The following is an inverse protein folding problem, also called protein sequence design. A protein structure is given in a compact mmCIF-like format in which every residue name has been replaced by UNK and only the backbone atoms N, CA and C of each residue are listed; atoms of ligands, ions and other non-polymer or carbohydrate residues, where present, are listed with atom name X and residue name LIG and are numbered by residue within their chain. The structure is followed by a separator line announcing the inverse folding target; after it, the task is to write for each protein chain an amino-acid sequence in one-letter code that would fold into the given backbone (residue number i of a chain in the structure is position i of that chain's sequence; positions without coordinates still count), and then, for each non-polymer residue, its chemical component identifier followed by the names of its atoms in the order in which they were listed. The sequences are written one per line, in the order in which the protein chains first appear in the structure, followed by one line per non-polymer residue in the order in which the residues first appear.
data_IF_495405803967
#
_entry.id   IF_495405803967
#
_cell.length_a   1.000
_cell.length_b   1.000
_cell.length_c   1.000
_cell.angle_alpha   90.00
_cell.angle_beta   90.00
_cell.angle_gamma   90.00
#
_symmetry.space_group_name_H-M   'P 1'
#
loop_
_entity.id
_entity.type
_entity.pdbx_description
1 polymer ?
#
# COMPACT_ATOMS: atom_id res chain seq x y z
N UNK A 1 -55.52 47.67 7.43
CA UNK A 1 -54.46 47.31 6.13
C UNK A 1 -53.31 47.86 6.99
N UNK A 2 -52.46 46.87 6.14
CA UNK A 2 -50.83 47.84 6.76
C UNK A 2 -50.63 48.95 5.61
N UNK A 3 -50.67 50.23 5.90
CA UNK A 3 -50.04 50.88 4.63
C UNK A 3 -48.67 50.57 3.81
N UNK A 4 -47.88 51.22 2.45
CA UNK A 4 -47.92 50.84 1.75
C UNK A 4 -46.41 51.18 2.16
N UNK A 5 -45.15 50.68 1.54
CA UNK A 5 -43.81 51.38 2.61
C UNK A 5 -43.97 52.72 1.44
N UNK A 6 -43.21 53.87 1.83
CA UNK A 6 -42.42 55.02 1.58
C UNK A 6 -40.88 54.37 0.42
N UNK A 7 -40.80 55.24 -0.16
CA UNK A 7 -39.30 54.78 -1.37
C UNK A 7 -38.25 54.27 -0.46
N UNK A 8 -38.04 55.05 0.82
CA UNK A 8 -37.35 54.59 1.83
C UNK A 8 -37.22 53.35 2.07
N UNK A 9 -38.66 53.20 2.47
CA UNK A 9 -38.71 51.54 2.86
C UNK A 9 -38.31 50.48 1.75
N UNK A 10 -39.01 51.13 0.62
CA UNK A 10 -38.77 50.35 -0.79
C UNK A 10 -37.19 50.01 -1.05
N UNK A 11 -36.33 50.89 -0.94
CA UNK A 11 -34.59 50.60 -0.74
C UNK A 11 -33.72 49.83 0.20
N UNK A 12 -34.85 50.54 1.27
CA UNK A 12 -34.33 48.85 2.34
C UNK A 12 -34.61 47.56 2.29
N UNK A 13 -35.64 47.19 1.70
CA UNK A 13 -36.16 46.09 1.55
C UNK A 13 -35.62 45.20 0.27
N UNK A 14 -34.91 46.28 -0.93
CA UNK A 14 -33.87 45.77 -1.35
C UNK A 14 -32.61 45.40 -1.33
N UNK A 15 -31.92 46.66 -0.65
CA UNK A 15 -31.07 46.23 -0.07
C UNK A 15 -30.75 45.23 1.05
N UNK A 16 -31.51 44.68 1.77
CA UNK A 16 -31.88 43.76 2.61
C UNK A 16 -31.83 42.57 1.92
N UNK A 17 -32.84 42.32 0.74
CA UNK A 17 -32.83 41.20 -0.26
C UNK A 17 -31.86 41.04 -0.79
N UNK A 18 -31.05 41.67 -1.48
CA UNK A 18 -29.34 41.80 -2.05
C UNK A 18 -28.22 41.32 -0.61
N UNK A 19 -28.35 41.66 0.21
CA UNK A 19 -27.69 41.10 0.97
C UNK A 19 -27.84 39.92 1.64
N UNK A 20 -29.51 39.52 1.66
CA UNK A 20 -29.40 38.05 2.38
C UNK A 20 -29.43 36.91 1.10
N UNK A 21 -29.45 37.06 -0.16
CA UNK A 21 -28.93 36.83 -1.24
C UNK A 21 -27.56 36.58 -1.08
N UNK A 22 -26.78 37.65 -1.00
CA UNK A 22 -25.43 37.53 -1.17
C UNK A 22 -24.51 36.36 -0.24
N UNK A 23 -25.37 37.18 1.19
CA UNK A 23 -24.69 36.53 2.42
C UNK A 23 -24.78 34.71 1.92
N UNK A 24 -26.40 34.07 1.93
CA UNK A 24 -26.74 32.58 1.49
C UNK A 24 -25.79 32.21 0.13
N UNK A 25 -25.69 32.96 -0.91
CA UNK A 25 -24.30 32.56 -2.11
C UNK A 25 -23.14 32.16 -1.53
N UNK A 26 -22.64 33.02 -0.57
CA UNK A 26 -21.08 32.85 0.28
C UNK A 26 -21.36 32.21 1.33
N UNK A 27 -22.16 31.83 1.59
CA UNK A 27 -22.18 30.54 2.82
C UNK A 27 -22.30 29.03 2.16
N UNK A 28 -22.97 28.87 0.86
CA UNK A 28 -23.44 27.94 -0.48
C UNK A 28 -21.93 27.83 -0.81
N UNK A 29 -21.21 28.86 -1.22
CA UNK A 29 -19.54 28.76 -1.48
C UNK A 29 -18.75 28.00 -0.44
N UNK A 30 -18.65 28.48 0.42
CA UNK A 30 -17.87 28.51 1.80
C UNK A 30 -18.37 26.89 2.03
N UNK A 31 -19.42 26.36 2.14
CA UNK A 31 -19.75 24.77 2.25
C UNK A 31 -19.22 23.94 1.33
N UNK A 32 -19.53 24.19 -0.30
CA UNK A 32 -18.95 23.48 -1.47
C UNK A 32 -17.42 23.11 -1.03
N UNK A 33 -16.86 24.43 -0.55
CA UNK A 33 -14.83 24.68 -0.71
C UNK A 33 -14.92 23.68 0.66
N UNK A 34 -15.81 23.35 1.39
CA UNK A 34 -15.25 22.88 2.74
C UNK A 34 -15.30 21.61 2.33
N UNK A 35 -16.84 21.01 1.80
CA UNK A 35 -16.45 19.81 1.02
C UNK A 35 -15.53 19.51 0.23
N UNK A 36 -15.63 19.94 -0.66
CA UNK A 36 -14.08 19.20 -1.15
C UNK A 36 -13.16 19.42 -0.70
N UNK A 37 -12.69 20.29 -0.05
CA UNK A 37 -11.46 20.14 1.01
C UNK A 37 -11.62 19.56 1.81
N UNK A 38 -12.83 18.82 2.30
CA UNK A 38 -12.78 17.38 3.09
C UNK A 38 -12.90 16.13 2.11
N UNK A 39 -13.25 15.89 1.16
CA UNK A 39 -13.38 15.20 0.29
C UNK A 39 -11.52 14.39 -0.08
N UNK A 40 -11.02 15.93 -0.62
CA UNK A 40 -9.75 15.73 -0.79
C UNK A 40 -9.08 15.39 -0.14
N UNK A 41 -8.96 15.84 1.33
CA UNK A 41 -8.50 15.05 2.38
C UNK A 41 -8.76 13.41 2.57
N UNK A 42 -9.72 13.55 2.57
CA UNK A 42 -10.63 11.45 2.75
C UNK A 42 -9.87 10.99 1.60
N UNK A 43 -9.46 11.78 0.43
CA UNK A 43 -9.20 10.85 -1.08
C UNK A 43 -7.69 10.74 -0.64
N UNK A 44 -6.77 11.34 0.06
CA UNK A 44 -5.63 11.04 0.08
C UNK A 44 -5.03 10.21 1.12
N UNK A 45 -5.78 10.70 1.87
CA UNK A 45 -5.85 9.38 3.70
C UNK A 45 -6.09 8.47 3.43
N UNK A 46 -6.97 7.84 1.80
CA UNK A 46 -7.70 6.81 1.79
C UNK A 46 -6.71 6.38 0.54
N UNK A 47 -5.61 6.82 0.09
CA UNK A 47 -4.87 6.15 -1.38
C UNK A 47 -3.93 4.85 -0.41
N UNK A 48 -4.36 3.93 -0.97
CA UNK A 48 -3.59 2.44 -1.04
C UNK A 48 -2.38 2.21 -1.67
N UNK A 49 -1.35 2.30 -1.20
CA UNK A 49 -0.44 1.95 -1.88
C UNK A 49 -0.09 0.99 -3.49
N UNK A 50 0.42 1.16 -3.76
CA UNK A 50 0.55 0.09 -5.09
C UNK A 50 1.28 -1.25 -4.30
N UNK A 51 1.11 -2.31 -4.70
CA UNK A 51 2.97 -3.06 -4.66
C UNK A 51 3.28 -3.27 -5.90
N UNK A 52 4.01 -3.61 -5.90
CA UNK A 52 5.18 -4.03 -7.32
C UNK A 52 4.97 -4.81 -7.96
N UNK A 53 4.82 -5.08 -9.46
CA UNK A 53 4.38 -6.28 -9.56
C UNK A 53 5.43 -7.00 -9.82
N UNK A 54 4.69 -8.58 -9.70
CA UNK A 54 5.92 -9.80 -9.81
C UNK A 54 6.82 -9.91 -10.73
N UNK A 55 7.84 -10.12 -10.79
CA UNK A 55 9.00 -10.31 -11.77
C UNK A 55 9.04 -11.54 -11.80
N UNK A 56 10.06 -12.23 -13.40
CA UNK A 56 10.16 -13.32 -13.66
C UNK A 56 11.20 -14.13 -13.09
N UNK A 57 11.09 -15.01 -12.79
CA UNK A 57 12.39 -16.07 -12.30
C UNK A 57 11.99 -17.92 -13.03
N UNK A 58 13.35 -18.71 -12.99
CA UNK A 58 13.61 -19.91 -13.21
C UNK A 58 13.33 -20.55 -12.21
N UNK A 59 11.95 -21.35 -13.05
CA UNK A 59 11.38 -22.52 -11.87
C UNK A 59 11.16 -23.82 -13.13
N UNK A 60 12.49 -24.45 -12.57
CA UNK A 60 12.83 -26.10 -13.33
C UNK A 60 12.70 -26.75 -12.41
N UNK A 61 12.06 -28.61 -12.44
CA UNK A 61 12.23 -29.41 -11.67
C UNK A 61 11.90 -29.07 -9.85
N UNK A 62 11.01 -28.08 -9.79
CA UNK A 62 10.77 -28.07 -8.41
C UNK A 62 11.36 -27.21 -7.33
N UNK A 63 12.94 -26.62 -8.64
CA UNK A 63 14.05 -25.17 -8.00
C UNK A 63 13.41 -24.04 -8.42
N UNK A 64 13.62 -23.14 -7.94
CA UNK A 64 13.62 -21.90 -8.43
C UNK A 64 14.78 -21.01 -7.95
N UNK A 65 14.72 -20.37 -9.02
CA UNK A 65 16.57 -20.01 -9.22
C UNK A 65 16.38 -17.94 -9.73
N UNK A 66 17.21 -17.26 -8.74
CA UNK A 66 16.94 -16.13 -8.94
C UNK A 66 18.07 -15.42 -8.94
N UNK A 67 18.69 -15.12 -9.84
CA UNK A 67 20.19 -14.55 -10.58
C UNK A 67 19.96 -13.25 -9.25
N UNK A 68 21.67 -13.12 -8.58
CA UNK A 68 22.02 -11.74 -7.83
C UNK A 68 21.77 -10.55 -8.72
N UNK A 69 22.20 -10.65 -10.15
CA UNK A 69 21.61 -9.32 -11.08
C UNK A 69 20.34 -9.29 -11.61
N UNK A 70 19.60 -9.66 -10.89
CA UNK A 70 18.30 -9.59 -10.54
C UNK A 70 17.63 -8.80 -9.40
N UNK A 71 18.44 -8.81 -8.50
CA UNK A 71 17.86 -8.13 -7.01
C UNK A 71 19.15 -7.59 -6.35
N UNK A 72 20.26 -6.78 -6.39
CA UNK A 72 21.25 -6.56 -5.74
C UNK A 72 21.32 -4.79 -6.00
N UNK A 73 20.11 -4.33 -6.37
CA UNK A 73 19.93 -3.01 -6.64
C UNK A 73 20.05 -2.54 -5.51
N UNK A 74 19.00 -3.13 -4.23
CA UNK A 74 18.80 -2.67 -3.24
C UNK A 74 17.41 -2.17 -2.54
N UNK A 75 16.37 -2.98 -3.78
CA UNK A 75 15.09 -2.47 -3.90
C UNK A 75 14.12 -4.02 -3.39
N UNK A 76 12.95 -3.79 -3.49
CA UNK A 76 12.31 -4.21 -2.77
C UNK A 76 11.48 -5.22 -4.45
N UNK A 77 11.94 -6.77 -4.62
CA UNK A 77 11.83 -7.86 -5.53
C UNK A 77 10.59 -8.86 -5.67
N UNK A 78 9.61 -8.32 -5.82
CA UNK A 78 8.34 -9.40 -5.40
C UNK A 78 8.38 -10.87 -6.86
N UNK A 79 8.19 -11.71 -6.25
CA UNK A 79 7.58 -12.88 -6.97
C UNK A 79 6.72 -13.83 -6.90
N UNK A 80 6.00 -14.60 -7.76
CA UNK A 80 4.60 -15.32 -7.45
C UNK A 80 4.76 -16.58 -7.92
N UNK A 81 4.02 -17.40 -6.99
CA UNK A 81 4.54 -18.62 -7.33
C UNK A 81 3.03 -19.35 -7.18
N UNK A 82 2.36 -20.18 -8.17
CA UNK A 82 1.31 -20.88 -7.67
C UNK A 82 1.43 -22.41 -6.91
N UNK A 83 0.73 -22.56 -5.69
CA UNK A 83 1.81 -23.99 -4.80
C UNK A 83 0.81 -24.83 -5.38
N UNK A 84 1.07 -26.35 -5.14
CA UNK A 84 0.76 -26.81 -5.56
C UNK A 84 -0.78 -27.76 -5.13
N UNK A 85 -1.31 -26.99 -4.36
CA UNK A 85 -2.62 -27.09 -3.93
C UNK A 85 -3.07 -25.85 -5.01
N UNK A 86 -3.01 -25.25 -5.55
CA UNK A 86 -3.32 -24.10 -6.49
C UNK A 86 -3.60 -22.78 -6.13
N UNK A 87 -3.05 -22.57 -4.58
CA UNK A 87 -3.11 -21.38 -4.26
C UNK A 87 -1.72 -19.91 -4.65
N UNK A 88 -2.32 -18.95 -5.33
CA UNK A 88 -1.56 -17.69 -5.80
C UNK A 88 -0.80 -17.39 -4.30
N UNK A 89 0.32 -17.32 -4.29
CA UNK A 89 1.24 -16.98 -3.23
C UNK A 89 1.96 -16.47 -4.17
N UNK A 90 3.02 -15.44 -3.09
CA UNK A 90 3.81 -14.52 -3.50
C UNK A 90 5.02 -14.54 -2.59
N UNK A 91 6.71 -14.46 -2.89
CA UNK A 91 7.53 -14.29 -2.43
C UNK A 91 8.24 -12.92 -2.22
N UNK A 92 8.99 -12.36 -1.40
CA UNK A 92 9.89 -10.98 -1.42
C UNK A 92 11.49 -11.20 -1.40
N UNK A 93 12.49 -10.34 -1.82
CA UNK A 93 13.66 -10.63 -1.80
C UNK A 93 14.11 -9.29 -1.96
N UNK A 94 15.11 -9.00 -0.69
CA UNK A 94 15.90 -7.29 -0.56
C UNK A 94 16.98 -7.64 -0.33
N UNK A 95 18.10 -7.00 -0.81
CA UNK A 95 19.55 -6.80 -0.51
C UNK A 95 19.33 -5.95 0.89
N UNK A 96 20.11 -6.44 1.89
CA UNK A 96 19.82 -5.56 2.78
C UNK A 96 21.53 -5.35 3.28
N UNK A 97 21.54 -3.70 4.49
CA UNK A 97 22.75 -2.97 4.63
C UNK A 97 23.69 -4.21 5.34
N UNK A 98 24.58 -4.83 3.68
CA UNK A 98 26.00 -5.63 5.30
C UNK A 98 25.85 -6.62 3.23
N UNK A 99 24.84 -6.88 2.95
CA UNK A 99 25.47 -7.70 1.42
C UNK A 99 24.37 -8.91 1.43
N UNK A 100 23.82 -9.06 2.25
CA UNK A 100 23.25 -10.05 2.80
C UNK A 100 21.83 -10.19 2.30
N UNK A 101 20.75 -11.56 1.81
CA UNK A 101 19.41 -10.98 1.51
C UNK A 101 18.73 -11.33 2.45
N UNK A 102 17.19 -10.70 2.26
CA UNK A 102 16.13 -10.68 3.17
C UNK A 102 15.21 -11.46 2.12
N UNK A 103 14.91 -12.84 2.35
CA UNK A 103 13.94 -13.59 1.70
C UNK A 103 12.69 -14.16 2.78
N UNK A 104 11.50 -13.85 2.27
CA UNK A 104 10.26 -14.39 3.24
C UNK A 104 8.89 -14.39 1.94
N UNK A 105 7.59 -14.42 2.59
CA UNK A 105 6.98 -14.67 1.85
C UNK A 105 6.28 -13.33 1.87
N UNK A 106 5.66 -12.64 1.03
CA UNK A 106 4.76 -10.98 0.86
C UNK A 106 3.14 -11.69 1.80
N UNK A 107 3.71 -12.22 3.04
CA UNK A 107 2.76 -12.27 4.01
C UNK A 107 3.07 -12.03 5.42
N UNK A 108 2.60 -11.99 6.36
CA UNK A 108 3.36 -11.91 7.54
C UNK A 108 1.82 -12.50 8.99
N UNK A 109 2.76 -12.90 9.66
CA UNK A 109 2.30 -13.95 10.82
C UNK A 109 0.86 -12.96 11.16
N UNK A 110 0.70 -11.47 11.09
CA UNK A 110 0.04 -10.33 12.22
C UNK A 110 -1.22 -10.22 10.98
N UNK A 111 -1.13 -10.26 10.06
CA UNK A 111 -1.36 -9.44 8.42
C UNK A 111 -1.99 -10.42 7.95
N UNK A 112 -1.17 -11.53 7.60
CA UNK A 112 -1.65 -12.44 6.21
C UNK A 112 -0.95 -12.23 4.86
N UNK A 113 -1.27 -12.32 3.84
CA UNK A 113 -0.82 -11.91 2.77
C UNK A 113 -1.26 -10.64 2.17
N UNK A 114 -1.40 -9.48 2.56
CA UNK A 114 -1.51 -7.95 2.19
C UNK A 114 -0.48 -7.85 1.56
N UNK A 115 0.78 -8.50 2.10
CA UNK A 115 1.74 -8.00 0.91
C UNK A 115 2.28 -6.70 1.13
N UNK A 116 3.48 -6.31 1.13
CA UNK A 116 4.37 -5.29 1.73
C UNK A 116 4.64 -4.44 -0.09
N UNK A 117 5.31 -2.95 0.32
CA UNK A 117 5.57 -2.17 -0.76
C UNK A 117 6.66 -1.13 -0.20
N UNK A 118 7.69 -0.60 -0.89
CA UNK A 118 8.95 0.15 -0.27
C UNK A 118 8.28 1.27 -0.94
N UNK A 119 8.56 2.52 0.39
CA UNK A 119 8.47 3.70 0.29
C UNK A 119 9.74 4.65 1.08
N UNK A 120 10.19 5.60 0.07
CA UNK A 120 11.70 6.25 0.74
C UNK A 120 12.74 5.49 1.39
N UNK A 121 12.63 4.48 0.89
CA UNK A 121 14.12 2.76 1.67
C UNK A 121 13.52 2.50 1.87
N UNK A 122 12.37 2.21 3.06
CA UNK A 122 11.57 1.71 4.03
C UNK A 122 11.08 0.34 3.41
N UNK A 123 10.45 -0.93 4.02
CA UNK A 123 9.95 -1.77 3.86
C UNK A 123 8.71 -1.71 4.55
N UNK A 124 7.25 -1.66 4.00
CA UNK A 124 6.13 -1.37 4.83
C UNK A 124 5.28 -2.23 4.85
N UNK A 125 4.35 -2.83 5.40
CA UNK A 125 3.38 -3.92 5.47
C UNK A 125 2.13 -2.94 5.49
N UNK A 126 1.43 -3.31 4.30
CA UNK A 126 0.58 -2.42 3.28
C UNK A 126 -0.43 -2.89 4.10
N UNK A 127 -0.71 -4.09 5.38
CA UNK A 127 -2.48 -4.01 5.71
C UNK A 127 -1.94 -2.92 7.46
N UNK A 128 -0.77 -3.14 8.09
CA UNK A 128 -0.62 -2.34 9.33
C UNK A 128 0.26 -1.26 9.41
N UNK A 129 1.09 -0.53 8.04
CA UNK A 129 1.48 0.30 7.87
C UNK A 129 2.68 0.56 8.92
N UNK A 130 3.27 -0.59 9.31
CA UNK A 130 4.40 -0.47 10.17
C UNK A 130 5.48 -0.50 9.30
N UNK A 131 6.71 0.34 9.40
CA UNK A 131 7.84 -0.36 8.60
C UNK A 131 8.82 -1.10 9.62
N UNK A 132 9.45 -1.76 8.27
CA UNK A 132 9.83 -3.48 8.81
C UNK A 132 11.59 -2.83 8.76
N UNK A 133 12.28 -3.03 9.55
CA UNK A 133 13.86 -2.93 9.37
C UNK A 133 14.31 -4.16 8.76
N UNK A 134 14.76 -3.26 7.79
CA UNK A 134 15.85 -4.67 6.70
C UNK A 134 16.46 -5.59 6.89
N UNK A 135 17.24 -5.24 7.93
CA UNK A 135 18.19 -6.46 8.65
C UNK A 135 17.45 -7.23 9.44
N UNK A 136 16.05 -7.50 9.65
CA UNK A 136 15.33 -8.08 10.18
C UNK A 136 14.16 -9.29 9.12
N UNK A 137 14.34 -8.58 7.83
CA UNK A 137 13.78 -9.58 7.07
C UNK A 137 14.53 -11.07 6.61
N UNK A 138 14.06 -12.03 7.19
CA UNK A 138 13.87 -13.30 7.49
C UNK A 138 14.11 -14.18 8.56
N UNK A 139 13.83 -13.15 9.74
CA UNK A 139 13.66 -13.59 11.27
C UNK A 139 12.00 -13.22 11.47
N UNK A 140 11.63 -14.57 12.01
CA UNK A 140 10.22 -14.75 12.11
C UNK A 140 9.38 -13.85 12.97
N UNK A 141 8.25 -13.22 12.88
CA UNK A 141 7.48 -12.62 14.13
C UNK A 141 7.26 -11.40 13.59
N UNK A 142 5.74 -11.23 14.26
CA UNK A 142 4.85 -9.26 13.93
C UNK A 142 4.79 -9.38 12.52
N UNK A 143 5.07 -7.97 12.01
CA UNK A 143 4.53 -7.79 10.76
C UNK A 143 6.24 -8.08 9.91
N UNK A 144 6.99 -8.90 10.06
CA UNK A 144 8.36 -9.30 9.15
C UNK A 144 7.49 -9.92 8.43
N UNK A 145 8.33 -10.35 6.96
CA UNK A 145 7.69 -11.80 5.76
C UNK A 145 7.87 -12.73 6.14
N UNK A 146 7.09 -13.75 6.31
CA UNK A 146 7.41 -14.74 6.62
C UNK A 146 8.68 -15.39 6.41
N UNK A 147 9.68 -15.97 6.97
CA UNK A 147 10.32 -16.77 6.36
C UNK A 147 10.83 -18.07 5.85
N UNK A 148 11.23 -18.90 5.53
CA UNK A 148 11.27 -19.96 4.32
C UNK A 148 12.23 -20.57 3.89
N UNK A 149 13.19 -21.76 3.92
CA UNK A 149 14.47 -22.25 4.08
C UNK A 149 14.42 -21.31 2.37
N UNK A 150 16.28 -21.06 1.85
CA UNK A 150 16.27 -21.01 0.69
C UNK A 150 18.28 -21.12 0.92
N UNK A 151 18.71 -21.37 -0.09
CA UNK A 151 20.08 -21.13 -0.16
C UNK A 151 20.93 -19.74 -1.13
N UNK A 152 21.68 -19.88 -0.93
CA UNK A 152 22.86 -18.58 -1.60
C UNK A 152 23.39 -19.44 -2.21
N UNK A 153 23.76 -19.94 -3.76
CA UNK A 153 25.11 -20.56 -4.57
C UNK A 153 24.73 -19.86 -6.02
N UNK A 154 25.90 -20.39 -6.36
CA UNK A 154 26.14 -19.97 -7.97
C UNK A 154 25.91 -18.68 -8.13
N UNK A 155 26.13 -17.00 -7.68
CA UNK A 155 25.51 -16.15 -8.25
C UNK A 155 23.90 -16.03 -7.99
N UNK A 156 23.16 -16.74 -7.67
CA UNK A 156 21.64 -16.93 -7.34
C UNK A 156 20.80 -17.55 -5.91
N UNK A 157 19.74 -16.89 -6.10
CA UNK A 157 19.12 -17.74 -4.70
C UNK A 157 18.42 -18.42 -4.85
N UNK A 158 18.41 -19.61 -4.32
CA UNK A 158 17.61 -21.18 -4.79
C UNK A 158 16.41 -21.40 -3.53
N UNK A 159 15.57 -21.70 -4.70
CA UNK A 159 14.60 -21.87 -3.59
C UNK A 159 13.78 -23.41 -3.79
N UNK A 160 13.71 -23.94 -2.80
CA UNK A 160 12.41 -25.72 -3.71
C UNK A 160 11.52 -25.05 -3.18
N UNK A 161 10.72 -25.32 -4.38
CA UNK A 161 9.15 -25.12 -4.06
C UNK A 161 8.71 -26.20 -3.08
N UNK A 162 8.67 -26.63 -2.91
CA UNK A 162 8.09 -27.37 -1.50
C UNK A 162 8.16 -26.89 -0.18
N UNK A 163 9.20 -25.83 -0.02
CA UNK A 163 9.55 -25.51 1.24
C UNK A 163 8.35 -23.91 1.13
N UNK A 164 7.99 -23.92 -0.20
CA UNK A 164 6.53 -22.83 -0.65
C UNK A 164 5.56 -23.64 -0.25
N UNK A 165 5.30 -24.58 -0.68
CA UNK A 165 3.90 -25.46 -0.88
C UNK A 165 3.67 -25.90 1.00
N UNK A 166 4.68 -25.99 1.41
CA UNK A 166 4.43 -26.28 3.23
C UNK A 166 3.56 -25.00 3.58
N UNK A 167 3.90 -23.98 2.96
CA UNK A 167 3.36 -22.49 3.79
C UNK A 167 2.02 -21.92 2.78
N UNK A 168 1.69 -22.38 1.94
CA UNK A 168 0.45 -22.26 1.20
C UNK A 168 -1.09 -21.62 2.20
N UNK A 169 -1.31 -22.41 3.59
CA UNK A 169 -2.01 -21.78 4.02
C UNK A 169 -2.17 -20.12 4.79
N UNK A 170 -1.11 -19.63 4.14
CA UNK A 170 -0.75 -18.14 4.71
C UNK A 170 -1.24 -16.94 3.62
N UNK A 171 -1.95 -17.49 2.69
CA UNK A 171 -2.43 -17.21 1.28
C UNK A 171 -3.82 -17.31 1.29
N UNK A 172 -4.67 -17.10 2.12
CA UNK A 172 -5.91 -17.25 2.45
C UNK A 172 -7.15 -16.23 2.19
#
# INVERSE_FOLDING_TARGET
AIPPLNEAGVRARIAFRRRAVAAGAWSMAAAIALTALLAWGTYELNKQPVISEPEEYSLVDGVATIPFSQVEDGHLHRFAYTAADGTEMRFIIILKNGGAYGVGLDACETCGDAGYYEQDGKIICKRCDVAINLATIGFKGGCNPIPFPYQVDDGAIIIHAADLDALSAHFQ
#
